data_IF_127001683092
#
_entry.id   IF_127001683092
#
_cell.length_a   1.000
_cell.length_b   1.000
_cell.length_c   1.000
_cell.angle_alpha   90.00
_cell.angle_beta   90.00
_cell.angle_gamma   90.00
#
_symmetry.space_group_name_H-M   'P 1'
#
loop_
_entity.id
_entity.type
_entity.pdbx_description
1 polymer ?
#
# COMPACT_ATOMS: atom_id res chain seq x y z
N UNK A 1 -10.35 2.19 7.52
CA UNK A 1 -11.26 2.29 6.13
C UNK A 1 -11.52 0.57 5.78
N UNK A 2 -12.74 0.70 5.26
CA UNK A 2 -12.68 -1.11 4.90
C UNK A 2 -12.26 -1.34 3.53
N UNK A 3 -11.20 -2.09 3.01
CA UNK A 3 -11.00 -2.10 2.07
C UNK A 3 -11.84 -3.85 1.19
N UNK A 4 -12.35 -3.71 0.37
CA UNK A 4 -13.25 -5.06 0.14
C UNK A 4 -12.22 -6.33 -0.36
N UNK A 5 -12.84 -7.70 -0.34
CA UNK A 5 -11.60 -8.69 -0.98
C UNK A 5 -11.69 -8.57 -2.71
N UNK A 6 -12.24 -7.78 -2.93
CA UNK A 6 -12.54 -7.60 -4.51
C UNK A 6 -11.48 -6.33 -5.04
N UNK A 7 -10.86 -5.50 -4.07
CA UNK A 7 -9.85 -4.20 -4.46
C UNK A 7 -8.55 -5.81 -4.43
N UNK A 8 -8.31 -6.94 -4.03
CA UNK A 8 -7.32 -7.38 -4.11
C UNK A 8 -6.64 -7.88 -5.64
N UNK A 9 -8.09 -8.23 -6.33
CA UNK A 9 -7.71 -8.06 -7.50
C UNK A 9 -7.30 -7.48 -8.65
N UNK A 10 -7.82 -6.23 -7.81
CA UNK A 10 -7.58 -4.82 -8.59
C UNK A 10 -6.14 -4.15 -8.35
N UNK A 11 -5.28 -4.48 -7.08
CA UNK A 11 -4.49 -4.17 -6.58
C UNK A 11 -3.10 -4.72 -7.68
N UNK A 12 -3.55 -6.47 -7.89
CA UNK A 12 -2.92 -6.94 -8.79
C UNK A 12 -2.37 -6.48 -10.41
N UNK A 13 -3.64 -6.32 -10.65
CA UNK A 13 -3.67 -5.92 -11.95
C UNK A 13 -2.99 -4.57 -11.63
N UNK A 14 -3.28 -3.64 -11.59
CA UNK A 14 -2.75 -2.01 -11.61
C UNK A 14 -1.78 -1.76 -11.28
N UNK A 15 -1.34 -2.39 -9.92
CA UNK A 15 0.28 -1.94 -9.24
C UNK A 15 1.01 -3.31 -9.57
N UNK A 16 0.36 -4.64 -9.68
CA UNK A 16 1.55 -6.02 -9.90
C UNK A 16 2.21 -6.23 -7.99
N UNK A 17 0.94 -6.56 -7.13
CA UNK A 17 1.00 -6.08 -5.64
C UNK A 17 1.22 -8.02 -5.33
N UNK A 18 2.13 -8.62 -4.74
CA UNK A 18 1.89 -9.82 -4.85
C UNK A 18 1.36 -9.75 -3.51
N UNK A 19 0.52 -11.37 -3.24
CA UNK A 19 -0.42 -11.66 -1.95
C UNK A 19 0.28 -10.84 -0.80
N UNK A 20 1.26 -10.86 -0.09
CA UNK A 20 1.89 -10.60 0.93
C UNK A 20 2.24 -8.97 0.69
N UNK A 21 2.32 -8.18 -0.10
CA UNK A 21 2.34 -6.75 -0.50
C UNK A 21 0.97 -6.65 -0.15
N UNK A 22 -0.07 -6.96 -0.42
CA UNK A 22 -1.26 -6.70 -0.25
C UNK A 22 -2.03 -6.78 0.83
N UNK A 23 -1.48 -8.18 1.11
CA UNK A 23 -1.93 -8.29 3.06
C UNK A 23 -1.22 -7.21 3.86
N UNK A 24 -0.21 -6.77 3.57
CA UNK A 24 0.39 -5.58 4.37
C UNK A 24 -0.38 -4.44 4.13
N UNK A 25 -1.20 -3.89 3.22
CA UNK A 25 -1.65 -2.67 2.73
C UNK A 25 -3.21 -3.12 3.16
N UNK A 26 -3.55 -4.26 3.27
CA UNK A 26 -4.95 -4.42 3.99
C UNK A 26 -5.02 -4.51 5.47
N UNK A 27 -3.93 -4.77 6.41
CA UNK A 27 -3.61 -4.86 7.82
C UNK A 27 -3.32 -3.27 7.73
N UNK A 28 -2.85 -2.53 6.81
CA UNK A 28 -3.04 -1.07 7.30
C UNK A 28 -4.21 -0.33 6.81
N UNK A 29 -5.52 -0.58 6.09
CA UNK A 29 -6.46 -0.49 5.75
C UNK A 29 -7.28 -0.52 7.22
N UNK A 30 -7.24 -1.53 8.03
CA UNK A 30 -7.66 -1.67 9.18
C UNK A 30 -7.15 -0.69 10.58
N UNK A 31 -5.32 -0.16 10.42
CA UNK A 31 -5.11 0.92 11.23
C UNK A 31 -3.95 0.94 10.93
N UNK A 32 -3.40 2.45 11.15
CA UNK A 32 -1.91 2.73 11.16
C UNK A 32 -1.13 1.84 11.97
N UNK A 33 0.31 1.67 11.71
CA UNK A 33 1.14 0.71 12.55
C UNK A 33 2.45 1.66 11.79
N UNK A 34 3.18 0.51 13.05
CA UNK A 34 4.99 0.71 12.65
C UNK A 34 5.20 -0.19 12.46
N UNK A 35 6.59 -0.08 11.45
CA UNK A 35 6.68 -1.87 11.30
C UNK A 35 6.85 -3.03 11.69
N UNK A 36 7.40 -2.79 13.06
CA UNK A 36 7.33 -3.97 14.09
C UNK A 36 6.38 -4.67 14.72
N UNK A 37 5.17 -3.37 14.44
CA UNK A 37 3.91 -4.03 14.90
C UNK A 37 3.34 -5.19 13.42
N UNK A 38 3.48 -4.26 12.20
CA UNK A 38 3.07 -5.08 11.20
C UNK A 38 3.86 -6.71 11.33
N UNK A 39 5.11 -6.35 11.25
CA UNK A 39 6.46 -7.56 11.14
C UNK A 39 5.48 -8.81 12.52
N UNK A 40 5.33 -8.23 13.31
CA UNK A 40 4.75 -9.23 14.14
C UNK A 40 3.56 -9.82 14.32
N UNK A 41 2.52 -9.21 13.31
CA UNK A 41 0.83 -9.24 13.33
C UNK A 41 1.25 -10.14 12.29
N UNK A 42 2.07 -9.94 10.98
CA UNK A 42 2.16 -10.87 9.40
C UNK A 42 2.68 -12.06 9.72
N UNK A 43 3.57 -12.13 10.56
CA UNK A 43 4.82 -12.86 11.18
C UNK A 43 5.95 -12.89 9.83
N UNK A 44 6.33 -11.97 9.70
CA UNK A 44 6.93 -11.73 8.43
C UNK A 44 8.72 -10.33 8.94
N UNK A 45 10.02 -10.95 8.55
CA UNK A 45 11.11 -10.21 8.98
C UNK A 45 10.60 -8.12 8.94
N UNK A 46 11.18 -7.74 9.62
CA UNK A 46 10.97 -5.95 9.55
C UNK A 46 11.68 -5.67 8.17
N UNK A 47 12.85 -6.68 7.76
CA UNK A 47 13.51 -6.09 6.22
C UNK A 47 12.21 -6.15 5.34
N UNK A 48 12.16 -7.42 5.16
CA UNK A 48 10.59 -8.09 3.99
C UNK A 48 9.85 -6.75 4.00
N UNK A 49 9.15 -6.46 5.19
CA UNK A 49 7.89 -5.56 5.53
C UNK A 49 8.53 -4.20 5.03
N UNK A 50 9.63 -3.31 5.14
CA UNK A 50 10.23 -2.27 4.69
C UNK A 50 10.20 -2.52 3.15
N UNK A 51 10.47 -3.59 2.54
CA UNK A 51 10.52 -3.48 1.09
C UNK A 51 9.19 -3.30 0.78
N UNK A 52 7.99 -4.08 0.95
CA UNK A 52 6.75 -4.01 0.99
C UNK A 52 6.33 -2.91 1.00
N UNK A 53 6.93 -2.09 1.87
CA UNK A 53 6.20 -0.76 2.15
C UNK A 53 6.21 0.32 1.70
N UNK A 54 8.17 0.53 0.93
CA UNK A 54 8.61 0.88 0.04
C UNK A 54 8.25 0.83 -1.58
N UNK A 55 7.37 -0.09 -1.92
CA UNK A 55 6.82 -0.90 -2.75
C UNK A 55 5.35 0.18 -2.76
N UNK A 56 5.12 -0.08 -1.72
CA UNK A 56 3.62 0.72 -1.39
C UNK A 56 3.05 2.21 -1.52
N UNK A 57 4.56 2.08 -1.08
CA UNK A 57 4.87 3.99 -0.95
C UNK A 57 5.35 4.93 -2.40
N UNK A 58 6.01 4.14 -2.85
CA UNK A 58 6.19 4.51 -4.37
C UNK A 58 4.91 4.43 -4.95
N UNK A 59 4.29 3.43 -5.00
CA UNK A 59 2.71 3.59 -5.77
C UNK A 59 1.93 4.35 -5.17
N UNK A 60 1.90 5.19 -4.01
CA UNK A 60 1.19 6.00 -3.70
C UNK A 60 -0.09 5.76 -2.57
N UNK A 61 -0.04 4.18 -2.51
CA UNK A 61 -0.95 3.87 -1.51
C UNK A 61 -0.70 3.51 -0.18
N UNK A 62 0.13 3.66 0.21
CA UNK A 62 0.54 3.76 1.76
C UNK A 62 1.79 5.52 1.82
N UNK A 63 1.43 5.70 3.08
CA UNK A 63 2.22 7.04 3.49
C UNK A 63 2.77 7.11 4.45
N UNK A 64 3.71 7.33 4.99
CA UNK A 64 4.52 7.00 6.32
C UNK A 64 4.75 8.97 7.11
N UNK A 65 4.71 8.85 8.15
CA UNK A 65 5.17 9.82 9.25
C UNK A 65 5.79 9.59 10.05
N UNK A 66 6.84 11.00 10.18
CA UNK A 66 7.90 10.51 11.28
C UNK A 66 7.54 11.18 12.62
N UNK A 67 7.66 10.33 13.62
CA UNK A 67 7.52 10.73 14.82
C UNK A 67 8.44 10.64 15.55
N UNK A 68 8.48 11.40 16.63
CA UNK A 68 9.66 11.59 17.79
C UNK A 68 9.46 10.84 18.68
N UNK A 69 9.86 9.77 19.24
CA UNK A 69 9.58 9.25 20.61
C UNK A 69 10.86 9.95 21.92
N UNK A 70 9.94 10.44 22.74
CA UNK A 70 10.55 11.44 23.48
C UNK A 70 11.14 10.78 24.51
N UNK A 71 11.26 9.67 25.14
CA UNK A 71 11.40 8.81 26.32
C UNK A 71 13.01 8.25 25.75
N UNK A 72 13.16 8.15 24.37
CA UNK A 72 14.37 7.73 24.16
C UNK A 72 15.12 8.01 23.03
N UNK A 73 14.44 9.52 22.68
CA UNK A 73 15.47 10.18 21.65
C UNK A 73 15.65 9.82 20.30
N UNK A 74 14.94 8.73 19.85
CA UNK A 74 15.11 8.23 18.70
C UNK A 74 13.83 8.68 17.99
N UNK A 75 13.85 8.25 16.47
CA UNK A 75 12.74 8.73 15.64
C UNK A 75 11.98 7.28 15.27
N UNK A 76 10.98 7.27 14.73
CA UNK A 76 10.09 5.98 13.81
C UNK A 76 9.09 6.52 13.13
N UNK A 77 9.05 5.52 12.30
CA UNK A 77 7.59 5.90 11.17
C UNK A 77 6.58 5.38 11.83
N UNK A 78 5.30 6.21 11.40
CA UNK A 78 4.01 5.27 11.25
C UNK A 78 3.35 5.23 9.90
N UNK A 79 2.79 4.13 9.43
CA UNK A 79 2.76 3.98 7.73
C UNK A 79 0.85 3.91 7.94
N UNK A 80 0.28 4.60 7.47
CA UNK A 80 -1.06 4.49 7.21
C UNK A 80 -1.21 4.12 5.38
N UNK A 81 -2.61 3.99 4.79
CA UNK A 81 -3.42 4.19 3.33
C UNK A 81 -3.94 6.04 3.90
N UNK A 82 -3.99 6.72 2.16
CA UNK A 82 -4.05 7.69 2.43
C UNK A 82 -5.80 7.41 2.91
N UNK A 83 -6.41 8.91 2.69
CA UNK A 83 -7.86 8.54 2.91
C UNK A 83 -8.70 8.02 2.38
N UNK A 84 -9.99 7.84 2.59
CA UNK A 84 -10.54 7.31 1.60
C UNK A 84 -10.67 7.95 0.30
N UNK A 85 -11.21 9.03 0.20
CA UNK A 85 -11.44 9.74 -1.49
C UNK A 85 -10.18 9.88 -2.03
N UNK A 86 -8.79 10.04 -1.05
CA UNK A 86 -7.48 10.22 -1.94
C UNK A 86 -7.40 8.81 -2.41
N UNK A 87 -7.94 7.73 -1.80
CA UNK A 87 -7.82 6.28 -2.16
C UNK A 87 -7.99 5.93 -3.54
N UNK A 88 -9.71 6.03 -3.48
CA UNK A 88 -10.36 6.13 -4.62
C UNK A 88 -9.94 7.20 -5.66
N UNK A 89 -9.61 8.48 -5.48
CA UNK A 89 -9.33 8.89 -6.73
C UNK A 89 -7.81 8.40 -7.32
N UNK A 90 -6.79 8.07 -6.46
CA UNK A 90 -5.66 7.59 -6.99
C UNK A 90 -5.65 6.06 -8.07
N UNK A 91 -6.51 5.17 -7.19
CA UNK A 91 -6.81 4.15 -7.75
C UNK A 91 -7.50 4.34 -9.12
N UNK A 92 -8.78 5.46 -9.50
CA UNK A 92 -9.26 5.50 -10.21
C UNK A 92 -8.24 6.34 -11.48
N UNK A 93 -7.13 7.08 -10.79
CA UNK A 93 -6.13 7.11 -12.07
C UNK A 93 -5.47 6.40 -13.07
N UNK A 94 -5.10 5.30 -11.95
CA UNK A 94 -4.69 4.27 -12.61
C UNK A 94 -5.17 3.11 -12.98
N UNK A 95 -6.09 2.89 -12.60
CA UNK A 95 -7.91 2.37 -13.69
C UNK A 95 -7.82 2.89 -15.19
N UNK A 96 -7.58 4.24 -14.92
CA UNK A 96 -7.91 4.94 -16.43
C UNK A 96 -6.67 4.91 -17.18
N UNK A 97 -5.22 4.96 -16.29
CA UNK A 97 -4.11 4.75 -16.97
C UNK A 97 -3.52 3.76 -17.77
N UNK A 98 -4.39 2.54 -17.25
CA UNK A 98 -4.66 0.91 -17.17
C UNK A 98 -5.23 0.70 -18.59
N UNK A 99 -6.19 1.57 -18.31
CA UNK A 99 -7.19 0.93 -19.24
C UNK A 99 -6.89 1.65 -21.09
N UNK A 100 -6.71 2.90 -21.30
CA UNK A 100 -5.83 3.74 -22.00
C UNK A 100 -4.59 2.82 -22.91
N UNK A 101 -3.50 2.02 -22.10
CA UNK A 101 -2.56 1.16 -22.27
C UNK A 101 -3.09 -0.47 -23.30
N UNK A 102 -4.11 -0.72 -22.76
CA UNK A 102 -4.79 -1.92 -23.04
C UNK A 102 -5.25 -1.23 -24.41
N UNK A 103 -5.91 -0.40 -24.43
CA UNK A 103 -6.27 -0.12 -25.86
C UNK A 103 -5.66 0.10 -26.76
N UNK A 104 -4.18 1.29 -26.32
CA UNK A 104 -3.31 0.91 -27.76
C UNK A 104 -2.55 -0.42 -27.98
N UNK A 105 -2.60 -1.24 -27.07
CA UNK A 105 -2.49 -2.45 -27.37
C UNK A 105 -3.20 -3.33 -28.45
N UNK A 106 -4.82 -3.13 -28.50
CA UNK A 106 -5.67 -3.70 -29.06
C UNK A 106 -5.31 -3.08 -30.63
N UNK A 107 -4.98 -1.82 -30.48
CA UNK A 107 -4.68 -1.04 -31.93
C UNK A 107 -3.79 -1.26 -33.07
N UNK A 108 -2.37 -2.05 -32.22
CA UNK A 108 -1.51 -3.02 -32.64
C UNK A 108 -1.45 -3.94 -33.23
N UNK A 109 -2.93 -4.82 -32.94
CA UNK A 109 -3.64 -5.73 -33.63
C UNK A 109 -3.92 -5.28 -35.40
#
# INVERSE_FOLDING_TARGET
>A
MECPPEMKEMMKVLYDLSSSETEVLYFLCDKEARVSEISENLNKDRSTVQRYLSKLRTAGLVKRESKVEEEKKGRYYIYRVPDKEEMKAKVKDKMDEWQEDKYKTLEEI
#
